data_IF_168414381788
#
_entry.id   IF_168414381788
#
_cell.length_a   1.000
_cell.length_b   1.000
_cell.length_c   1.000
_cell.angle_alpha   90.00
_cell.angle_beta   90.00
_cell.angle_gamma   90.00
#
_symmetry.space_group_name_H-M   'P 1'
#
loop_
_entity.id
_entity.type
_entity.pdbx_description
1 polymer ?
#
# COMPACT_ATOMS: atom_id res chain seq x y z
N UNK A 1 -20.64 3.43 11.05
CA UNK A 1 -21.47 3.31 9.88
C UNK A 1 -20.39 3.13 9.06
N UNK A 2 -20.40 1.70 8.54
CA UNK A 2 -19.63 1.70 7.14
C UNK A 2 -20.47 2.31 5.65
N UNK A 3 -20.25 2.83 4.89
CA UNK A 3 -21.16 3.47 3.56
C UNK A 3 -21.35 4.58 3.97
N UNK A 4 -20.81 5.60 2.67
CA UNK A 4 -21.69 6.53 2.14
C UNK A 4 -20.92 7.14 0.68
N UNK A 5 -19.39 6.94 0.86
CA UNK A 5 -18.74 6.45 -0.26
C UNK A 5 -17.84 5.64 -0.37
N UNK A 6 -18.80 4.22 -0.85
CA UNK A 6 -18.00 2.84 -1.05
C UNK A 6 -17.56 3.22 -2.86
N UNK A 7 -16.59 3.89 -3.11
CA UNK A 7 -15.02 3.92 -3.45
C UNK A 7 -14.42 2.46 -4.06
N UNK A 8 -15.52 1.57 -3.66
CA UNK A 8 -14.63 -0.02 -3.34
C UNK A 8 -13.74 -0.15 -4.35
N UNK A 9 -13.30 0.69 -6.00
CA UNK A 9 -12.30 0.71 -6.72
C UNK A 9 -11.46 1.45 -6.51
N UNK A 10 -11.65 2.65 -6.12
CA UNK A 10 -10.31 3.50 -5.64
C UNK A 10 -9.35 3.22 -4.80
N UNK A 11 -9.33 2.29 -3.53
CA UNK A 11 -7.93 2.11 -3.39
C UNK A 11 -7.93 0.80 -3.64
N UNK A 12 -7.72 0.35 -4.35
CA UNK A 12 -7.09 -1.19 -5.22
C UNK A 12 -6.03 -0.69 -6.01
N UNK A 13 -4.93 -1.19 -5.54
CA UNK A 13 -3.56 -1.17 -5.94
C UNK A 13 -3.78 -0.83 -7.94
N UNK A 14 -4.47 -2.08 -8.28
CA UNK A 14 -4.60 -1.78 -9.87
C UNK A 14 -5.91 -0.82 -10.34
N UNK A 15 -6.23 0.05 -9.34
CA UNK A 15 -7.11 1.22 -9.45
C UNK A 15 -6.33 2.21 -10.09
N UNK A 16 -5.67 2.58 -8.47
CA UNK A 16 -4.54 3.60 -8.50
C UNK A 16 -3.45 3.48 -9.49
N UNK A 17 -2.83 2.82 -9.80
CA UNK A 17 -2.03 2.37 -11.06
C UNK A 17 -2.44 2.36 -12.25
N UNK A 18 -3.95 2.34 -12.64
CA UNK A 18 -4.40 2.56 -13.35
C UNK A 18 -4.45 4.21 -13.70
N UNK A 19 -5.32 4.58 -13.04
CA UNK A 19 -5.45 6.83 -13.20
C UNK A 19 -3.74 6.88 -12.62
N UNK A 20 -2.62 6.36 -11.93
CA UNK A 20 -1.49 7.30 -11.96
C UNK A 20 -1.05 6.86 -13.26
N UNK A 21 -0.78 5.53 -13.94
CA UNK A 21 -0.75 5.84 -15.55
C UNK A 21 -1.39 6.46 -16.43
N UNK A 22 -2.54 6.22 -16.38
CA UNK A 22 -3.10 7.41 -17.32
C UNK A 22 -2.81 8.86 -17.23
N UNK A 23 -2.47 9.68 -15.97
CA UNK A 23 -1.88 10.66 -15.52
C UNK A 23 -0.44 11.05 -15.63
N UNK A 24 0.68 9.85 -15.95
CA UNK A 24 2.01 10.27 -16.03
C UNK A 24 2.51 9.49 -17.41
N UNK A 25 1.71 8.66 -18.11
CA UNK A 25 2.22 8.63 -19.31
C UNK A 25 2.61 6.58 -19.64
N UNK A 26 3.03 6.22 -17.82
CA UNK A 26 3.79 4.95 -18.19
C UNK A 26 2.47 4.00 -17.67
N UNK A 27 1.57 3.57 -18.31
CA UNK A 27 0.63 2.35 -18.21
C UNK A 27 1.34 1.37 -17.98
N UNK A 28 1.95 0.72 -18.60
CA UNK A 28 2.55 -1.17 -18.58
C UNK A 28 3.69 -1.34 -17.24
N UNK A 29 4.27 -0.33 -16.79
CA UNK A 29 5.03 0.02 -15.63
C UNK A 29 4.47 0.13 -14.13
N UNK A 30 2.97 1.06 -14.23
CA UNK A 30 2.61 1.28 -13.37
C UNK A 30 1.56 -0.02 -13.51
N UNK A 31 0.92 -0.54 -14.07
CA UNK A 31 0.07 -1.72 -13.85
C UNK A 31 0.48 -3.18 -13.87
N UNK A 32 2.10 -2.94 -13.74
CA UNK A 32 2.75 -3.84 -13.27
C UNK A 32 2.89 -4.27 -11.72
N UNK A 33 3.22 -2.76 -11.24
CA UNK A 33 3.69 -2.48 -9.86
C UNK A 33 1.91 -2.51 -9.45
N UNK A 34 0.85 -1.97 -10.24
CA UNK A 34 -0.47 -2.34 -9.28
C UNK A 34 -0.48 -3.72 -8.81
N UNK A 35 -0.55 -4.93 -10.30
CA UNK A 35 -0.65 -6.50 -9.78
C UNK A 35 0.51 -6.68 -8.66
N UNK A 36 1.78 -6.34 -9.05
CA UNK A 36 2.41 -6.77 -7.55
C UNK A 36 1.64 -6.64 -6.20
N UNK A 37 1.48 -5.31 -5.77
CA UNK A 37 0.76 -5.06 -4.43
C UNK A 37 -0.66 -5.38 -4.69
N UNK A 38 -1.51 -6.11 -5.59
CA UNK A 38 -2.92 -6.95 -5.37
C UNK A 38 -2.80 -7.97 -4.91
N UNK A 39 -1.86 -8.25 -5.25
CA UNK A 39 -1.14 -9.98 -5.02
C UNK A 39 -0.31 -10.03 -3.56
N UNK A 40 0.09 -8.89 -2.96
CA UNK A 40 1.04 -9.30 -2.15
C UNK A 40 0.17 -9.15 -0.77
N UNK A 41 -1.11 -7.91 -0.90
CA UNK A 41 -1.97 -7.75 0.01
C UNK A 41 -3.47 -8.34 -0.24
N UNK A 42 -3.37 -9.61 -1.33
CA UNK A 42 -4.91 -10.68 -1.28
C UNK A 42 -5.92 -11.10 -0.23
N UNK A 43 -5.18 -11.71 0.63
CA UNK A 43 -5.49 -11.38 2.64
C UNK A 43 -5.73 -10.90 2.85
N UNK A 44 -4.97 -9.42 3.27
CA UNK A 44 -5.37 -8.06 3.80
C UNK A 44 -7.34 -7.52 3.57
N UNK A 45 -7.95 -8.30 4.04
CA UNK A 45 -9.20 -8.10 3.75
C UNK A 45 -9.53 -7.45 5.49
N UNK A 46 -10.17 -5.97 5.43
CA UNK A 46 -10.59 -5.75 6.62
C UNK A 46 -11.82 -6.30 7.58
N UNK A 47 -11.78 -7.38 8.33
CA UNK A 47 -12.54 -8.58 9.35
C UNK A 47 -12.47 -7.46 10.55
N UNK A 48 -13.85 -7.22 11.40
CA UNK A 48 -14.36 -7.38 12.47
C UNK A 48 -13.33 -5.94 13.00
N UNK A 49 -12.54 -5.76 14.07
CA UNK A 49 -11.41 -4.87 14.23
C UNK A 49 -10.12 -4.81 13.76
N UNK A 50 -10.11 -5.70 13.14
CA UNK A 50 -8.23 -5.36 12.29
C UNK A 50 -8.76 -4.34 10.89
N UNK A 51 -7.51 -3.92 11.15
CA UNK A 51 -7.27 -2.28 10.25
C UNK A 51 -6.19 -2.72 9.37
N UNK A 52 -6.25 -3.48 7.96
CA UNK A 52 -5.42 -3.91 6.91
C UNK A 52 -4.31 -2.66 6.79
N UNK A 53 -3.14 -2.68 6.44
CA UNK A 53 -2.09 -1.85 5.82
C UNK A 53 -2.39 -0.76 4.91
N UNK A 54 -2.41 0.29 4.80
CA UNK A 54 -2.88 1.07 4.14
C UNK A 54 -1.99 0.82 2.57
N UNK A 55 -3.28 -0.28 1.78
CA UNK A 55 -2.61 -0.58 0.13
C UNK A 55 -2.25 0.59 -0.64
N UNK A 56 -3.60 1.57 -0.93
CA UNK A 56 -2.75 2.35 -1.68
C UNK A 56 -1.68 3.56 -1.57
N UNK A 57 -1.47 3.90 -0.51
CA UNK A 57 -0.55 4.45 0.20
C UNK A 57 0.93 4.02 -0.04
N UNK A 58 1.35 2.87 -0.20
CA UNK A 58 2.77 2.38 -0.52
C UNK A 58 2.17 2.16 -2.00
N UNK A 59 1.39 1.58 -2.45
CA UNK A 59 1.35 1.42 -4.17
C UNK A 59 1.58 2.91 -4.86
N UNK A 60 0.95 4.00 -4.04
CA UNK A 60 1.47 5.20 -4.95
C UNK A 60 2.70 6.21 -4.32
N UNK A 61 3.67 5.32 -3.61
CA UNK A 61 4.76 5.60 -2.84
C UNK A 61 5.35 5.12 -3.85
N UNK A 62 5.14 3.94 -3.92
CA UNK A 62 6.17 3.17 -5.33
C UNK A 62 6.09 3.74 -6.89
N UNK A 63 4.84 4.08 -7.08
CA UNK A 63 4.95 4.58 -8.22
C UNK A 63 5.16 5.76 -8.56
N UNK A 64 5.42 6.64 -7.60
CA UNK A 64 5.62 8.11 -7.09
C UNK A 64 7.49 7.91 -7.80
N UNK A 65 7.85 7.03 -6.83
CA UNK A 65 9.52 6.92 -6.78
C UNK A 65 9.56 6.04 -8.08
N UNK A 66 9.18 5.05 -8.43
CA UNK A 66 9.47 4.51 -9.71
C UNK A 66 9.15 5.58 -10.93
N UNK A 67 8.63 6.83 -10.85
CA UNK A 67 8.57 7.71 -11.90
C UNK A 67 9.58 8.85 -11.68
N UNK A 68 9.70 9.15 -10.61
CA UNK A 68 10.63 9.88 -10.25
C UNK A 68 12.22 9.39 -10.55
N UNK A 69 12.61 8.43 -10.07
CA UNK A 69 13.81 7.34 -10.99
C UNK A 69 13.92 6.85 -11.84
N UNK A 70 12.65 6.86 -12.69
CA UNK A 70 12.71 6.39 -13.87
C UNK A 70 12.59 4.76 -13.68
N UNK A 71 12.45 4.01 -12.65
CA UNK A 71 12.54 2.86 -12.91
C UNK A 71 11.52 1.95 -13.63
N UNK A 72 11.95 1.49 -14.60
CA UNK A 72 11.35 0.64 -15.43
C UNK A 72 11.31 -1.07 -15.23
N UNK A 73 12.89 -1.14 -14.58
CA UNK A 73 13.29 -2.57 -14.56
C UNK A 73 12.74 -3.14 -12.73
N UNK A 74 12.51 -4.83 -12.96
CA UNK A 74 11.81 -5.44 -12.17
C UNK A 74 12.44 -4.96 -10.57
N UNK A 75 14.12 -5.23 -10.66
CA UNK A 75 14.84 -5.02 -9.74
C UNK A 75 14.73 -3.35 -8.92
N UNK A 76 14.73 -2.88 -9.56
CA UNK A 76 14.43 -0.82 -9.17
C UNK A 76 12.98 -1.16 -8.83
N UNK A 77 12.30 -1.23 -9.22
CA UNK A 77 10.50 -1.28 -8.74
C UNK A 77 10.58 -2.15 -7.33
N UNK A 78 11.55 -3.55 -6.89
CA UNK A 78 11.49 -3.62 -5.95
C UNK A 78 11.59 -3.44 -4.57
N UNK A 79 13.16 -2.72 -5.49
CA UNK A 79 13.40 -1.68 -4.19
C UNK A 79 13.35 -0.40 -4.01
N UNK A 80 11.96 -0.20 -4.60
CA UNK A 80 10.89 1.27 -4.53
C UNK A 80 10.13 0.77 -3.37
N UNK A 81 9.58 -0.82 -4.00
CA UNK A 81 8.73 -1.18 -3.36
C UNK A 81 8.42 -1.58 -1.91
N UNK A 82 10.14 -2.24 -1.49
CA UNK A 82 10.20 -2.24 -0.04
C UNK A 82 10.60 -1.31 0.67
N UNK A 83 10.89 0.07 0.09
CA UNK A 83 11.16 1.07 0.98
C UNK A 83 9.24 1.56 0.97
N UNK A 84 8.89 1.33 -0.01
CA UNK A 84 7.55 2.44 0.48
C UNK A 84 6.64 1.20 1.48
N UNK A 85 6.80 -0.07 1.73
CA UNK A 85 6.17 -0.72 2.89
C UNK A 85 5.87 -0.51 4.15
N UNK A 86 7.02 0.20 4.86
CA UNK A 86 6.66 0.58 6.35
C UNK A 86 5.35 1.97 6.16
N UNK A 87 5.58 2.55 5.11
CA UNK A 87 4.69 3.36 4.90
C UNK A 87 3.25 3.16 5.07
N UNK A 88 2.89 2.09 4.08
CA UNK A 88 1.64 1.12 4.54
C UNK A 88 0.79 0.91 5.84
N UNK A 89 1.80 0.40 6.71
CA UNK A 89 1.91 0.76 8.57
C UNK A 89 1.57 1.80 9.06
N UNK A 90 2.31 2.77 8.80
CA UNK A 90 2.39 4.15 9.31
C UNK A 90 1.25 4.56 9.17
N UNK A 91 0.82 4.03 7.77
CA UNK A 91 -0.36 5.31 7.44
C UNK A 91 -2.08 4.16 7.97
N UNK A 92 -1.59 3.25 8.35
CA UNK A 92 -2.97 2.42 8.83
C UNK A 92 -2.78 2.69 10.53
N UNK A 93 -1.78 3.10 11.31
CA UNK A 93 -2.16 3.43 12.31
C UNK A 93 -1.94 4.76 12.26
N UNK A 94 -2.08 5.99 11.60
CA UNK A 94 -2.77 7.23 11.72
C UNK A 94 -4.42 7.06 10.93
N UNK A 95 -4.87 6.81 10.47
CA UNK A 95 -6.33 5.83 10.39
C UNK A 95 -7.05 5.39 11.24
N UNK A 96 -6.34 4.06 12.01
CA UNK A 96 -6.40 3.69 13.40
C UNK A 96 -6.72 4.44 13.89
N UNK A 97 -5.58 5.42 14.49
CA UNK A 97 -5.49 6.83 15.89
C UNK A 97 -6.91 7.85 15.49
N UNK A 98 -6.67 8.38 14.11
CA UNK A 98 -8.08 9.38 13.90
C UNK A 98 -9.59 8.89 13.79
N UNK A 99 -9.82 7.48 13.82
CA UNK A 99 -10.83 7.05 13.86
C UNK A 99 -11.34 6.89 15.19
N UNK A 100 -10.24 6.78 16.30
CA UNK A 100 -10.21 6.91 17.50
C UNK A 100 -11.05 7.90 18.57
N UNK A 101 -9.90 8.74 17.50
CA UNK A 101 -9.89 10.31 18.35
C UNK A 101 -11.75 11.02 17.47
N UNK A 102 -12.27 10.47 16.85
CA UNK A 102 -13.49 11.20 15.84
C UNK A 102 -14.58 10.20 16.84
N UNK A 103 -14.36 8.87 16.87
CA UNK A 103 -15.38 7.99 17.51
C UNK A 103 -15.71 8.89 18.85
N UNK A 104 -14.80 9.11 19.46
CA UNK A 104 -14.66 9.62 20.96
C UNK A 104 -15.04 11.20 21.25
N UNK A 105 -14.79 11.80 20.08
CA UNK A 105 -15.23 13.09 19.80
C UNK A 105 -16.93 12.97 19.67
N UNK A 106 -17.01 12.53 18.66
CA UNK A 106 -18.73 12.43 18.30
C UNK A 106 -19.37 11.91 19.59
N UNK A 107 -18.76 10.86 20.23
CA UNK A 107 -19.68 10.19 21.10
C UNK A 107 -19.56 11.03 22.59
N UNK A 108 -18.55 12.51 22.86
CA UNK A 108 -18.93 13.32 23.92
C UNK A 108 -19.62 14.43 23.47
N UNK A 109 -19.61 14.54 21.85
CA UNK A 109 -20.70 15.78 20.93
C UNK A 109 -22.41 15.36 21.34
N UNK A 110 -22.41 13.76 21.03
CA UNK A 110 -23.69 13.40 21.47
C UNK A 110 -24.42 13.44 22.19
N UNK A 111 -23.72 12.53 23.31
CA UNK A 111 -23.53 12.90 25.08
C UNK A 111 -24.04 14.88 25.43
N UNK A 112 -23.72 15.07 24.82
CA UNK A 112 -23.51 16.71 25.86
C UNK A 112 -25.00 17.32 24.56
N UNK A 113 -25.28 16.81 23.59
CA UNK A 113 -26.82 17.13 22.76
C UNK A 113 -27.60 16.55 23.37
N UNK A 114 -27.76 15.01 24.07
CA UNK A 114 -28.70 14.53 24.06
C UNK A 114 -29.26 14.98 25.89
N UNK A 115 -28.10 15.40 26.61
CA UNK A 115 -28.42 16.48 27.79
C UNK A 115 -29.04 18.28 27.94
N UNK A 116 -28.70 18.38 27.13
CA UNK A 116 -29.44 19.83 26.21
C UNK A 116 -30.62 19.60 25.36
N UNK A 117 -31.02 18.54 25.52
CA UNK A 117 -32.12 18.41 24.30
C UNK A 117 -32.02 18.77 23.30
N UNK A 118 -31.24 18.87 22.22
CA UNK A 118 -30.80 19.43 21.49
C UNK A 118 -30.58 17.93 20.36
N UNK A 119 -30.81 18.63 18.87
CA UNK A 119 -30.75 17.69 17.83
C UNK A 119 -29.55 18.18 16.76
N UNK A 120 -28.71 17.11 17.24
CA UNK A 120 -27.71 17.05 16.04
C UNK A 120 -27.68 16.45 14.72
N UNK A 121 -27.40 17.56 13.40
CA UNK A 121 -27.37 17.60 12.78
C UNK A 121 -26.67 16.44 12.37
N UNK A 122 -26.70 14.98 11.66
CA UNK A 122 -25.13 13.90 11.38
C UNK A 122 -24.50 14.72 10.06
N UNK A 123 -25.14 15.05 9.05
CA UNK A 123 -24.76 14.90 7.73
C UNK A 123 -23.03 15.87 7.77
N UNK A 124 -23.45 17.11 8.51
CA UNK A 124 -22.61 18.05 8.89
C UNK A 124 -21.42 17.78 9.60
N UNK A 125 -21.38 16.89 10.49
CA UNK A 125 -20.66 16.32 11.15
C UNK A 125 -19.71 15.30 10.51
N UNK A 126 -20.46 14.23 9.51
CA UNK A 126 -19.94 13.62 8.92
C UNK A 126 -18.63 14.20 7.82
N UNK A 127 -19.48 15.50 7.07
CA UNK A 127 -18.51 15.61 5.97
C UNK A 127 -17.37 16.45 6.39
N UNK A 128 -17.72 17.44 7.71
CA UNK A 128 -16.47 17.59 8.16
C UNK A 128 -15.38 17.01 9.00
N UNK A 129 -15.60 15.90 9.56
CA UNK A 129 -14.84 14.56 9.98
C UNK A 129 -14.10 14.06 8.55
N UNK A 130 -14.83 14.10 7.27
CA UNK A 130 -14.10 13.57 6.12
C UNK A 130 -13.19 14.39 5.34
N UNK A 131 -13.09 15.70 5.51
CA UNK A 131 -12.95 16.52 5.37
C UNK A 131 -11.07 16.78 5.96
N UNK A 132 -11.39 16.82 7.02
CA UNK A 132 -10.33 16.54 8.36
C UNK A 132 -9.54 15.34 8.12
N UNK A 133 -10.09 14.49 8.17
CA UNK A 133 -9.49 12.95 7.25
C UNK A 133 -8.88 13.23 6.26
N UNK A 134 -9.18 13.64 4.98
CA UNK A 134 -8.87 14.06 4.28
C UNK A 134 -7.30 14.95 3.83
N UNK A 135 -7.80 16.08 4.68
CA UNK A 135 -6.72 17.29 4.78
C UNK A 135 -5.37 16.73 5.46
N UNK A 136 -5.53 15.62 6.88
CA UNK A 136 -4.47 15.33 7.32
C UNK A 136 -3.77 14.34 7.28
N UNK A 137 -4.70 13.64 6.40
CA UNK A 137 -4.14 12.42 5.46
C UNK A 137 -3.23 12.43 4.38
N UNK A 138 -3.47 13.62 3.54
CA UNK A 138 -2.92 14.47 2.36
C UNK A 138 -1.97 15.20 2.73
N UNK A 139 -1.82 15.46 3.88
CA UNK A 139 -0.20 16.50 4.28
C UNK A 139 0.26 15.67 4.68
N UNK A 140 0.52 14.19 5.78
CA UNK A 140 1.19 13.25 6.02
C UNK A 140 1.74 12.38 4.91
N UNK A 141 0.86 12.08 4.24
CA UNK A 141 1.22 11.40 3.01
C UNK A 141 2.23 12.48 2.16
N UNK A 142 1.99 13.84 2.01
CA UNK A 142 2.94 14.38 0.91
C UNK A 142 4.54 14.47 1.76
N UNK A 143 4.39 14.57 3.19
CA UNK A 143 5.75 14.63 4.22
C UNK A 143 6.50 13.38 4.15
N UNK A 144 5.71 12.32 4.34
CA UNK A 144 5.95 11.10 3.93
C UNK A 144 6.50 10.61 3.18
N UNK A 145 6.01 10.85 1.80
CA UNK A 145 6.83 11.30 0.40
C UNK A 145 7.71 11.95 0.46
N UNK A 146 7.88 12.70 0.96
CA UNK A 146 9.02 13.59 0.56
C UNK A 146 10.19 12.80 1.04
N UNK A 147 9.85 12.84 2.17
CA UNK A 147 11.13 12.32 3.32
C UNK A 147 11.08 10.94 2.36
N UNK A 148 10.79 10.05 1.79
CA UNK A 148 10.89 9.00 0.73
C UNK A 148 11.50 8.84 -0.47
N UNK A 149 10.81 10.13 -1.03
CA UNK A 149 12.00 10.69 -2.11
C UNK A 149 13.68 11.10 -1.76
N UNK A 150 13.60 11.67 -0.69
CA UNK A 150 14.89 12.24 -0.32
C UNK A 150 15.79 10.92 0.06
N UNK A 151 15.59 9.87 0.82
CA UNK A 151 15.89 8.53 1.26
C UNK A 151 16.14 7.68 -0.04
N UNK A 152 15.37 7.91 -1.47
CA UNK A 152 15.78 7.43 -2.25
C UNK A 152 16.71 7.61 -2.77
N UNK A 153 17.29 9.02 -2.83
CA UNK A 153 17.99 9.50 -3.45
C UNK A 153 19.23 9.43 -3.13
N UNK A 154 19.54 9.00 -1.65
CA UNK A 154 20.39 8.48 -1.19
C UNK A 154 20.67 6.33 -1.33
N UNK A 155 19.10 5.95 -1.73
CA UNK A 155 19.69 4.80 -1.83
C UNK A 155 20.01 4.46 -2.94
N UNK A 156 18.85 4.87 -3.89
CA UNK A 156 19.59 4.90 -5.83
C UNK A 156 20.49 5.66 -6.10
N UNK A 157 21.15 6.43 -5.21
CA UNK A 157 22.74 6.65 -6.00
C UNK A 157 23.27 5.48 -5.52
N UNK A 158 23.43 4.83 -4.31
CA UNK A 158 24.81 3.52 -3.88
C UNK A 158 24.28 2.55 -4.52
N UNK A 159 22.80 2.13 -4.69
CA UNK A 159 22.59 1.23 -5.50
C UNK A 159 22.56 1.26 -7.00
N UNK A 160 22.40 2.02 -7.62
CA UNK A 160 21.91 2.97 -9.31
C UNK A 160 22.92 1.59 -10.21
N UNK A 161 24.26 1.46 -9.54
CA UNK A 161 25.07 1.06 -10.72
C UNK A 161 25.06 -0.78 -10.74
N UNK A 162 24.61 -1.07 -9.15
CA UNK A 162 23.97 -1.94 -9.16
C UNK A 162 22.92 -2.87 -10.00
N UNK A 163 21.89 -2.38 -10.05
CA UNK A 163 20.99 -2.27 -10.90
C UNK A 163 20.71 -1.91 -12.36
N UNK A 164 22.02 -1.67 -13.13
CA UNK A 164 21.71 -1.19 -14.30
C UNK A 164 22.09 -2.57 -15.04
N UNK A 165 22.94 -3.57 -14.67
CA UNK A 165 23.38 -4.67 -14.96
C UNK A 165 22.12 -6.17 -15.05
N UNK A 166 20.91 -5.91 -14.39
CA UNK A 166 20.30 -7.04 -13.98
C UNK A 166 18.62 -6.42 -14.88
N UNK A 167 18.66 -6.51 -16.30
CA UNK A 167 17.58 -6.91 -16.60
C UNK A 167 16.90 -8.43 -16.56
N UNK A 168 16.26 -8.51 -15.55
CA UNK A 168 15.21 -9.24 -14.86
C UNK A 168 13.70 -8.67 -15.29
N UNK A 169 13.15 -9.94 -15.98
CA UNK A 169 11.32 -9.79 -16.30
C UNK A 169 10.55 -9.58 -14.63
N UNK A 170 9.44 -9.13 -15.19
CA UNK A 170 8.70 -8.75 -14.27
C UNK A 170 7.73 -9.73 -14.17
N UNK A 171 7.90 -10.56 -14.22
CA UNK A 171 7.66 -12.63 -13.53
C UNK A 171 7.84 -12.74 -12.12
N UNK A 172 9.16 -11.94 -12.17
CA UNK A 172 9.61 -12.78 -10.46
C UNK A 172 9.11 -11.70 -9.90
N UNK A 173 9.11 -10.30 -9.86
CA UNK A 173 7.94 -9.71 -9.11
C UNK A 173 6.68 -10.46 -8.96
N UNK A 174 6.24 -11.12 -9.68
CA UNK A 174 4.65 -11.16 -9.49
C UNK A 174 4.63 -12.40 -8.81
N UNK A 175 5.68 -13.82 -9.42
CA UNK A 175 6.32 -14.45 -8.25
C UNK A 175 6.27 -14.34 -6.64
N UNK A 176 7.12 -13.32 -6.21
CA UNK A 176 6.97 -12.48 -5.06
C UNK A 176 5.59 -11.58 -4.76
N UNK A 177 5.17 -11.41 -5.62
CA UNK A 177 3.69 -10.94 -5.02
C UNK A 177 2.98 -11.84 -4.63
N UNK A 178 3.15 -13.05 -5.45
CA UNK A 178 1.90 -14.42 -4.53
C UNK A 178 2.56 -14.45 -3.55
N UNK A 179 3.52 -14.76 -2.93
CA UNK A 179 4.08 -14.82 -2.01
C UNK A 179 3.38 -14.20 -0.67
N UNK A 180 2.80 -13.40 -0.99
CA UNK A 180 1.71 -12.74 -0.07
C UNK A 180 0.48 -13.38 -0.18
N UNK A 181 -0.26 -13.94 -1.23
CA UNK A 181 -1.21 -14.90 -1.07
C UNK A 181 -0.81 -16.62 -0.65
N UNK A 182 0.32 -16.66 -0.57
CA UNK A 182 0.58 -18.05 -0.22
C UNK A 182 0.63 -17.65 1.62
N UNK A 183 1.34 -16.71 2.15
CA UNK A 183 1.20 -16.82 3.15
C UNK A 183 -0.08 -16.30 4.08
N UNK A 184 -0.73 -15.51 3.28
CA UNK A 184 -1.94 -16.07 3.26
C UNK A 184 -3.05 -17.34 4.12
N UNK A 185 -2.52 -18.41 3.37
CA UNK A 185 -3.30 -19.37 3.57
C UNK A 185 -3.21 -20.17 4.57
N UNK A 186 -2.05 -19.71 5.68
CA UNK A 186 -2.04 -19.86 6.90
C UNK A 186 -1.61 -21.41 7.40
N UNK A 187 -1.61 -22.08 6.25
CA UNK A 187 -1.92 -23.32 6.32
C UNK A 187 -0.36 -24.35 6.00
N UNK A 188 -0.05 -24.62 7.09
CA UNK A 188 1.61 -25.01 7.40
C UNK A 188 1.85 -26.18 6.37
N UNK A 189 1.05 -27.06 5.56
CA UNK A 189 2.02 -27.70 4.68
C UNK A 189 2.29 -27.05 3.42
N UNK A 190 1.82 -26.06 2.88
CA UNK A 190 1.67 -24.80 1.71
C UNK A 190 3.04 -24.41 1.96
N UNK A 191 3.65 -24.00 3.06
CA UNK A 191 5.06 -23.30 3.14
C UNK A 191 5.99 -24.45 3.30
N UNK A 192 5.81 -25.72 3.37
CA UNK A 192 6.70 -26.88 3.13
C UNK A 192 7.09 -26.99 1.71
N UNK A 193 5.98 -26.99 0.77
CA UNK A 193 5.88 -27.38 -0.51
C UNK A 193 7.02 -25.87 -1.24
N UNK A 194 6.21 -24.68 -0.83
CA UNK A 194 6.61 -24.13 -1.38
C UNK A 194 8.35 -23.76 -0.80
N UNK A 195 8.77 -24.07 0.24
CA UNK A 195 9.86 -23.81 0.39
C UNK A 195 11.31 -25.26 0.06
N UNK A 196 10.11 -26.28 -0.20
CA UNK A 196 11.00 -27.38 -1.27
C UNK A 196 10.86 -26.82 -2.08
N UNK A 197 10.35 -26.57 -3.12
CA UNK A 197 10.26 -26.07 -4.31
C UNK A 197 11.10 -24.80 -5.05
N UNK A 198 11.45 -24.12 -3.71
CA UNK A 198 12.37 -22.98 -4.28
C UNK A 198 14.00 -23.74 -3.62
N UNK A 199 13.88 -24.61 -2.97
CA UNK A 199 15.33 -25.49 -2.59
C UNK A 199 15.42 -26.08 -3.88
N UNK A 200 14.27 -26.74 -4.57
CA UNK A 200 15.01 -27.38 -5.71
C UNK A 200 15.35 -26.68 -6.99
N UNK A 201 14.49 -25.46 -6.75
CA UNK A 201 14.80 -24.27 -8.07
C UNK A 201 16.39 -23.99 -7.32
N UNK A 202 16.84 -23.80 -6.09
CA UNK A 202 17.90 -23.16 -5.80
C UNK A 202 19.13 -24.34 -6.28
N UNK A 203 19.28 -25.58 -6.74
CA UNK A 203 20.13 -26.88 -6.42
C UNK A 203 19.64 -27.00 -7.45
N UNK A 204 18.45 -26.88 -8.92
CA UNK A 204 18.72 -27.05 -9.78
C UNK A 204 19.38 -25.98 -10.96
N UNK A 205 19.58 -24.96 -10.26
CA UNK A 205 20.28 -23.80 -10.65
C UNK A 205 21.77 -23.80 -10.20
N UNK A 206 22.17 -24.40 -9.18
CA UNK A 206 23.37 -24.52 -8.70
C UNK A 206 24.20 -26.13 -9.24
N UNK A 207 23.29 -26.33 -10.17
CA UNK A 207 23.78 -27.93 -10.80
C UNK A 207 24.00 -27.74 -12.06
N UNK A 208 23.45 -26.19 -12.65
CA UNK A 208 23.11 -26.28 -14.31
C UNK A 208 24.33 -25.10 -14.73
N UNK A 209 24.79 -24.40 -13.56
CA UNK A 209 25.94 -23.34 -13.99
C UNK A 209 26.95 -23.97 -13.10
#
# INVERSE_FOLDING_TARGET
MRFSLNLFPLDRPLVVGLVYGAVFGDIPTCMNIAVFFELFWLDLFPAGTFIPPNQAAATLATLTLAHCFGLTEAPGVLAAAVLSLPLALIFARLEAFHRRFETAAQARAVEAAARKGGVVSPGRLILRSLTDMAIINGVCFSLALAGLIAAGNLLFAMIGPLLEHQSKSFAHLWILGSLGGVLSLRHRPAYVVLSAGVGISILWFLVLT
#
